data_IF_582110605853
#
_entry.id   IF_582110605853
#
_cell.length_a   1.000
_cell.length_b   1.000
_cell.length_c   1.000
_cell.angle_alpha   90.00
_cell.angle_beta   90.00
_cell.angle_gamma   90.00
#
_symmetry.space_group_name_H-M   'P 1'
#
loop_
_entity.id
_entity.type
_entity.pdbx_description
1 polymer ?
#
# COMPACT_ATOMS: atom_id res chain seq x y z
N UNK A 1 -31.37 -51.40 25.49
CA UNK A 1 -31.30 -50.45 24.34
C UNK A 1 -29.89 -50.14 24.11
N UNK A 2 -28.78 -50.37 23.97
CA UNK A 2 -27.85 -49.87 23.74
C UNK A 2 -27.56 -49.04 22.33
N UNK A 3 -27.64 -47.45 22.16
CA UNK A 3 -27.33 -46.92 21.35
C UNK A 3 -25.82 -47.00 20.37
N UNK A 4 -25.83 -47.52 19.01
CA UNK A 4 -24.77 -47.70 18.36
C UNK A 4 -24.02 -46.35 18.52
N UNK A 5 -23.05 -46.53 18.20
CA UNK A 5 -22.21 -45.06 18.19
C UNK A 5 -21.95 -44.57 16.34
N UNK A 6 -22.19 -43.68 16.56
CA UNK A 6 -22.49 -42.65 15.28
C UNK A 6 -20.33 -43.08 14.94
N UNK A 7 -20.19 -43.88 14.08
CA UNK A 7 -18.93 -43.90 13.46
C UNK A 7 -18.90 -42.76 12.08
N UNK A 8 -18.19 -41.44 12.62
CA UNK A 8 -17.51 -40.54 12.71
C UNK A 8 -16.73 -40.93 10.62
N UNK A 9 -17.12 -41.06 9.72
CA UNK A 9 -16.75 -41.46 8.64
C UNK A 9 -15.69 -40.36 8.02
N UNK A 10 -14.48 -41.20 8.23
CA UNK A 10 -13.39 -39.99 8.36
C UNK A 10 -12.94 -39.76 6.77
N UNK A 11 -12.89 -38.64 6.20
CA UNK A 11 -13.20 -38.05 4.95
C UNK A 11 -11.65 -38.90 3.64
N UNK A 12 -12.62 -39.36 2.61
CA UNK A 12 -11.87 -39.55 1.57
C UNK A 12 -10.02 -39.28 1.68
N UNK A 13 -9.73 -39.86 0.68
CA UNK A 13 -8.46 -39.30 -0.04
C UNK A 13 -8.39 -38.25 -0.93
N UNK A 14 -9.32 -38.04 -1.61
CA UNK A 14 -10.02 -37.55 -2.73
C UNK A 14 -10.19 -35.77 -2.35
N UNK A 15 -11.45 -35.91 -0.84
CA UNK A 15 -11.51 -34.82 -0.05
C UNK A 15 -10.40 -34.13 0.76
N UNK A 16 -9.64 -35.05 0.94
CA UNK A 16 -8.05 -34.56 1.33
C UNK A 16 -7.41 -33.82 0.48
N UNK A 17 -7.42 -34.37 -0.76
CA UNK A 17 -6.27 -33.94 -1.49
C UNK A 17 -7.23 -32.55 -2.34
N UNK A 18 -8.55 -32.66 -2.43
CA UNK A 18 -9.04 -31.39 -2.73
C UNK A 18 -8.96 -30.24 -1.60
N UNK A 19 -9.12 -30.20 -0.43
CA UNK A 19 -8.82 -29.77 0.70
C UNK A 19 -7.93 -29.09 0.96
N UNK A 20 -6.79 -29.92 0.42
CA UNK A 20 -5.38 -29.41 0.55
C UNK A 20 -4.81 -28.93 -0.69
N UNK A 21 -5.74 -28.95 -2.31
CA UNK A 21 -5.48 -27.76 -2.92
C UNK A 21 -6.36 -26.66 -3.01
N UNK A 22 -7.86 -27.04 -2.26
CA UNK A 22 -8.29 -25.96 -1.44
C UNK A 22 -7.47 -24.58 -0.57
N UNK A 23 -6.95 -25.42 0.08
CA UNK A 23 -6.19 -24.64 1.13
C UNK A 23 -4.73 -23.92 0.45
N UNK A 24 -4.80 -24.15 -0.18
CA UNK A 24 -3.29 -23.79 -1.25
C UNK A 24 -3.66 -22.54 -2.03
N UNK A 25 -4.84 -22.94 -2.44
CA UNK A 25 -5.53 -21.39 -3.10
C UNK A 25 -6.01 -20.51 -1.85
N UNK A 26 -6.99 -21.19 -1.16
CA UNK A 26 -7.07 -20.10 0.02
C UNK A 26 -6.01 -19.47 0.63
N UNK A 27 -5.17 -18.82 0.29
CA UNK A 27 -4.09 -18.01 1.16
C UNK A 27 -4.83 -17.03 2.02
N UNK A 28 -4.94 -17.08 3.35
CA UNK A 28 -5.19 -16.44 4.41
C UNK A 28 -4.88 -14.97 4.38
N UNK A 29 -5.54 -14.43 5.42
CA UNK A 29 -5.37 -12.84 4.83
C UNK A 29 -3.25 -12.31 5.21
N UNK A 30 -3.37 -13.15 5.63
CA UNK A 30 -1.38 -12.99 6.25
C UNK A 30 -0.80 -13.77 5.18
N UNK A 31 -1.05 -14.79 4.92
CA UNK A 31 -0.44 -15.13 3.59
C UNK A 31 -0.10 -14.13 2.31
N UNK A 32 -1.52 -13.45 2.17
CA UNK A 32 -1.92 -12.72 1.09
C UNK A 32 -0.98 -11.47 1.74
N UNK A 33 -0.84 -10.91 2.55
CA UNK A 33 -0.02 -9.60 2.92
C UNK A 33 1.67 -9.83 2.97
N UNK A 34 1.87 -11.41 3.35
CA UNK A 34 3.19 -11.86 2.73
C UNK A 34 4.02 -11.78 1.43
N UNK A 35 2.61 -11.96 0.76
CA UNK A 35 3.44 -12.37 -0.77
C UNK A 35 2.71 -11.23 -1.79
N UNK A 36 2.67 -10.30 -1.40
CA UNK A 36 1.74 -8.87 -2.08
C UNK A 36 3.27 -7.76 -2.18
N UNK A 37 3.00 -7.24 -3.25
CA UNK A 37 3.85 -6.38 -3.47
C UNK A 37 4.31 -5.17 -2.40
N UNK A 38 4.82 -4.93 -1.81
CA UNK A 38 5.09 -3.40 -0.86
C UNK A 38 5.70 -2.84 -1.21
N UNK A 39 4.80 -1.35 -1.73
CA UNK A 39 5.47 -0.09 -1.68
C UNK A 39 6.07 0.76 -0.93
N UNK A 40 6.99 1.85 -1.69
CA UNK A 40 8.42 2.51 -0.74
C UNK A 40 7.59 2.71 0.51
N UNK A 41 5.97 3.74 0.67
CA UNK A 41 5.59 4.46 1.68
C UNK A 41 5.72 3.59 2.40
N UNK A 42 5.81 2.33 2.82
CA UNK A 42 5.74 1.50 4.03
C UNK A 42 6.95 0.58 4.22
N UNK A 43 7.75 1.37 3.56
CA UNK A 43 9.12 0.52 3.82
C UNK A 43 9.68 0.39 5.09
N UNK A 44 8.96 1.17 6.28
CA UNK A 44 9.92 1.39 7.82
C UNK A 44 8.41 0.63 8.65
N UNK A 45 7.78 0.15 8.27
CA UNK A 45 6.85 -0.50 8.84
C UNK A 45 7.04 -2.40 8.66
N UNK A 46 7.47 -2.53 10.33
CA UNK A 46 7.37 -4.24 10.18
C UNK A 46 5.80 -5.04 9.57
N UNK A 47 6.25 -5.65 8.56
CA UNK A 47 4.75 -6.39 8.16
C UNK A 47 4.64 -7.69 8.61
N UNK A 48 6.05 -7.97 9.63
CA UNK A 48 5.75 -9.55 9.90
C UNK A 48 4.49 -9.40 11.33
N UNK A 49 4.34 -7.93 11.89
CA UNK A 49 3.49 -7.99 13.25
C UNK A 49 1.81 -7.86 12.63
N UNK A 50 2.38 -8.42 11.15
CA UNK A 50 0.31 -8.23 10.50
C UNK A 50 -0.18 -9.57 11.18
N UNK A 51 -1.49 -9.03 12.51
CA UNK A 51 -2.05 -10.21 12.77
C UNK A 51 -3.38 -10.30 12.00
N UNK A 52 -3.75 -9.70 11.27
CA UNK A 52 -4.93 -9.68 10.62
C UNK A 52 -5.10 -8.62 9.35
N UNK A 53 -6.33 -8.84 8.65
CA UNK A 53 -6.96 -7.83 7.81
C UNK A 53 -8.07 -7.08 8.02
N UNK A 54 -8.54 -5.65 8.02
CA UNK A 54 -10.43 -5.20 8.15
C UNK A 54 -10.70 -4.97 7.44
N UNK A 55 -12.02 -5.07 7.55
CA UNK A 55 -12.88 -4.28 6.34
C UNK A 55 -13.82 -3.14 6.30
N UNK A 56 -14.05 -3.52 7.81
CA UNK A 56 -15.59 -2.29 8.77
C UNK A 56 -14.30 -1.10 9.57
N UNK A 57 -13.80 -0.37 8.95
CA UNK A 57 -12.82 0.66 9.83
C UNK A 57 -12.60 1.67 8.83
N UNK A 58 -12.87 3.25 8.41
CA UNK A 58 -12.65 3.98 7.79
C UNK A 58 -11.61 4.64 8.40
N UNK A 59 -10.74 4.19 6.59
CA UNK A 59 -9.02 4.55 6.41
C UNK A 59 -8.84 6.16 7.00
N UNK A 60 -7.66 6.18 7.30
CA UNK A 60 -6.90 7.23 7.71
C UNK A 60 -5.81 7.28 7.32
N UNK A 61 -5.10 8.84 6.74
CA UNK A 61 -4.25 9.07 6.43
C UNK A 61 -3.20 8.08 6.73
N UNK A 62 -2.39 7.17 6.08
CA UNK A 62 -1.23 6.25 6.31
C UNK A 62 -1.67 5.18 6.83
N UNK A 63 -2.80 4.37 6.93
CA UNK A 63 -3.30 3.59 7.41
C UNK A 63 -2.35 2.73 6.27
N UNK A 64 -2.33 1.17 6.40
CA UNK A 64 -1.95 0.41 5.88
C UNK A 64 -3.05 -0.31 4.96
N UNK A 65 -3.00 -0.67 3.51
CA UNK A 65 -4.07 -1.35 2.85
C UNK A 65 -3.40 -2.50 2.10
N UNK A 66 -4.19 -3.52 1.98
CA UNK A 66 -4.03 -4.37 0.93
C UNK A 66 -4.74 -4.14 0.12
N UNK A 67 -4.58 -4.12 -0.81
CA UNK A 67 -4.68 -3.61 -2.16
C UNK A 67 -4.91 -5.11 -3.24
N UNK A 68 -5.72 -5.40 -4.02
CA UNK A 68 -5.90 -5.85 -5.56
C UNK A 68 -5.88 -4.68 -6.69
N UNK A 69 -4.68 -4.65 -7.99
CA UNK A 69 -4.44 -4.29 -8.82
C UNK A 69 -6.29 -4.76 -9.56
N UNK A 70 -6.48 -3.52 -9.92
CA UNK A 70 -7.99 -4.37 -10.99
C UNK A 70 -7.74 -3.91 -12.73
N UNK A 71 -7.66 -2.48 -12.43
CA UNK A 71 -7.01 -1.87 -14.22
C UNK A 71 -6.03 -0.83 -13.88
N UNK A 72 -4.87 -1.10 -14.87
CA UNK A 72 -3.69 -0.55 -15.53
C UNK A 72 -4.05 1.15 -15.86
N UNK A 73 -3.00 1.83 -15.53
CA UNK A 73 -2.69 3.66 -15.36
C UNK A 73 -2.23 3.65 -15.74
N UNK A 74 -1.91 5.23 -15.13
CA UNK A 74 -0.88 5.82 -15.28
C UNK A 74 0.94 5.33 -14.66
N UNK A 75 0.34 4.62 -13.27
CA UNK A 75 1.50 4.11 -12.35
C UNK A 75 1.34 2.62 -12.78
N UNK A 76 1.90 2.30 -13.73
CA UNK A 76 2.02 0.87 -14.28
C UNK A 76 3.18 0.09 -13.58
N UNK A 77 4.08 0.47 -12.59
CA UNK A 77 5.33 0.08 -11.83
C UNK A 77 5.02 0.67 -10.44
N UNK A 78 5.23 -0.41 -9.29
CA UNK A 78 5.56 0.18 -8.07
C UNK A 78 6.79 0.33 -6.86
N UNK A 79 7.09 1.33 -7.06
CA UNK A 79 8.69 1.14 -6.02
C UNK A 79 8.35 0.27 -4.72
N UNK A 80 9.01 -0.50 -4.97
CA UNK A 80 9.35 -1.21 -3.92
C UNK A 80 10.44 -0.76 -2.35
N UNK A 81 9.99 -1.84 -1.26
CA UNK A 81 10.99 -1.40 0.12
C UNK A 81 12.53 -0.49 -0.30
N UNK A 82 12.86 -2.31 -0.99
CA UNK A 82 14.47 -2.06 -1.14
C UNK A 82 14.58 -0.38 -2.50
N UNK A 83 13.53 0.38 -3.05
CA UNK A 83 13.68 1.26 -4.17
C UNK A 83 13.41 0.93 -5.46
N UNK A 84 13.80 -0.51 -5.96
CA UNK A 84 13.15 -1.38 -6.92
C UNK A 84 11.92 -0.75 -7.62
N UNK A 85 11.70 -0.67 -8.74
CA UNK A 85 10.77 -0.42 -9.38
C UNK A 85 10.23 -1.64 -9.99
N UNK A 86 9.14 -1.89 -10.06
CA UNK A 86 8.36 -3.67 -10.15
C UNK A 86 6.97 -3.46 -11.46
N UNK A 87 7.01 -3.36 -12.26
CA UNK A 87 5.76 -3.82 -13.04
C UNK A 87 4.58 -4.65 -12.28
N UNK A 88 3.49 -3.75 -12.48
CA UNK A 88 2.11 -3.90 -12.40
C UNK A 88 1.26 -4.85 -12.79
N UNK A 89 0.45 -5.71 -12.58
CA UNK A 89 -0.44 -6.46 -13.42
C UNK A 89 -1.50 -6.36 -13.17
N UNK A 90 -2.56 -6.68 -13.74
CA UNK A 90 -4.28 -6.74 -13.04
C UNK A 90 -4.44 -8.17 -12.22
N UNK A 91 -4.75 -8.08 -10.78
CA UNK A 91 -4.26 -9.37 -10.34
C UNK A 91 -3.76 -9.37 -9.40
N UNK A 92 -2.16 -8.43 -9.31
CA UNK A 92 -1.44 -8.30 -8.04
C UNK A 92 -2.02 -7.78 -7.09
N UNK A 93 -1.55 -8.48 -5.91
CA UNK A 93 -1.95 -7.81 -4.36
C UNK A 93 0.01 -7.09 -4.39
N UNK A 94 -1.10 -6.10 -3.27
CA UNK A 94 0.07 -5.04 -2.98
C UNK A 94 -0.88 -4.52 -1.93
N UNK A 95 0.59 -4.21 -1.00
CA UNK A 95 0.68 -3.11 0.70
C UNK A 95 0.93 -2.09 -0.03
N UNK A 96 -0.14 -1.13 0.51
CA UNK A 96 0.17 0.59 0.62
C UNK A 96 -0.11 1.45 1.55
N UNK A 97 -0.42 2.65 1.81
CA UNK A 97 -0.81 3.58 2.63
C UNK A 97 -1.28 4.61 1.59
N UNK A 98 -2.86 4.45 2.43
CA UNK A 98 -3.52 5.83 2.10
C UNK A 98 -2.99 6.94 1.98
N UNK A 99 -3.75 8.31 1.72
CA UNK A 99 -2.90 9.67 1.51
C UNK A 99 -3.20 10.08 0.90
N UNK A 100 -3.86 11.31 1.00
CA UNK A 100 -3.57 12.59 0.21
C UNK A 100 -2.13 13.07 -0.54
N UNK A 101 -3.24 13.80 -2.18
CA UNK A 101 -2.50 13.91 -2.57
C UNK A 101 -2.43 14.91 -3.97
N UNK A 102 -1.86 15.91 -3.53
CA UNK A 102 -1.87 17.33 -4.34
C UNK A 102 -0.81 17.26 -5.29
N UNK A 103 -1.00 17.31 -6.37
CA UNK A 103 -0.29 17.19 -7.80
C UNK A 103 -1.02 17.74 -8.53
N UNK A 104 -1.07 19.26 -8.91
CA UNK A 104 -1.80 19.80 -10.23
C UNK A 104 -1.14 19.32 -11.60
N UNK A 105 0.03 18.52 -11.67
CA UNK A 105 0.18 18.45 -13.17
C UNK A 105 -0.26 16.98 -13.37
N UNK A 106 -0.91 16.15 -12.30
CA UNK A 106 -1.04 14.71 -12.20
C UNK A 106 -2.63 14.87 -11.59
N UNK A 107 -2.27 14.18 -10.30
CA UNK A 107 -3.94 14.09 -10.05
C UNK A 107 -3.76 14.94 -8.28
N UNK A 108 -5.34 15.16 -8.20
CA UNK A 108 -5.25 15.61 -6.90
C UNK A 108 -6.37 14.53 -6.29
N UNK A 109 -6.06 14.09 -5.33
CA UNK A 109 -6.61 12.52 -4.55
C UNK A 109 -6.80 12.98 -2.91
N UNK A 110 -7.86 12.16 -2.47
CA UNK A 110 -8.32 12.34 -0.78
C UNK A 110 -8.03 11.06 -0.63
N UNK A 111 -7.85 11.15 0.92
CA UNK A 111 -8.06 9.68 1.63
C UNK A 111 -9.72 9.21 1.41
N UNK A 112 -10.21 8.02 0.93
CA UNK A 112 -11.56 7.86 0.86
C UNK A 112 -12.33 7.86 2.48
N UNK A 113 -13.52 7.98 2.16
CA UNK A 113 -13.79 7.43 3.63
C UNK A 113 -14.60 5.88 3.85
N UNK A 114 -14.51 5.38 2.85
CA UNK A 114 -14.29 3.95 2.97
C UNK A 114 -13.82 2.87 2.46
N UNK A 115 -13.76 1.70 2.32
CA UNK A 115 -13.11 1.05 1.66
C UNK A 115 -13.20 0.58 0.36
N UNK A 116 -14.23 1.42 -0.66
CA UNK A 116 -14.44 1.45 -1.49
C UNK A 116 -13.49 1.42 -2.85
N UNK A 117 -13.63 0.57 -4.13
CA UNK A 117 -12.98 0.79 -5.26
C UNK A 117 -12.11 2.67 -5.31
N UNK A 118 -10.56 2.52 -5.00
CA UNK A 118 -9.90 3.74 -5.13
C UNK A 118 -8.99 3.16 -6.95
N UNK A 119 -8.03 4.25 -6.28
CA UNK A 119 -6.68 4.40 -7.25
C UNK A 119 -5.36 4.79 -6.68
N UNK A 120 -4.33 4.00 -7.12
CA UNK A 120 -2.60 4.09 -6.94
C UNK A 120 -2.49 5.78 -7.31
N UNK A 121 -2.73 6.57 -6.72
CA UNK A 121 -2.53 8.29 -7.08
C UNK A 121 -0.76 8.29 -6.71
N UNK A 122 0.24 7.37 -6.61
CA UNK A 122 1.56 7.39 -6.71
C UNK A 122 1.87 6.20 -6.69
N UNK A 123 3.36 6.33 -7.49
CA UNK A 123 4.20 4.81 -8.05
C UNK A 123 4.61 4.54 -6.88
N UNK A 124 5.01 5.38 -5.39
CA UNK A 124 5.76 5.37 -4.21
C UNK A 124 4.94 4.23 -3.02
N UNK A 125 3.40 3.99 -3.89
CA UNK A 125 2.74 3.06 -3.23
C UNK A 125 1.91 3.98 -1.96
N UNK A 126 0.88 4.73 -2.79
CA UNK A 126 -0.07 6.04 -2.21
C UNK A 126 -1.25 5.40 -2.83
N UNK A 127 -1.89 5.01 -2.12
CA UNK A 127 -3.59 4.95 -2.28
C UNK A 127 -4.43 6.17 -2.06
N UNK A 128 -5.46 6.34 -2.90
CA UNK A 128 -6.64 7.39 -2.48
C UNK A 128 -7.71 7.59 -3.60
N UNK A 129 -8.42 8.32 -3.13
CA UNK A 129 -9.62 8.61 -4.55
C UNK A 129 -8.92 10.16 -5.20
N UNK A 130 -9.00 9.93 -6.58
CA UNK A 130 -8.91 11.17 -7.29
C UNK A 130 -9.90 12.01 -7.39
N UNK A 131 -10.08 12.61 -7.22
CA UNK A 131 -11.09 14.16 -7.31
C UNK A 131 -10.54 15.34 -8.51
N UNK A 132 -9.67 14.96 -8.82
CA UNK A 132 -9.41 15.83 -9.57
C UNK A 132 -8.19 15.30 -10.43
N UNK A 133 -7.84 15.34 -11.85
CA UNK A 133 -6.53 14.76 -13.25
C UNK A 133 -6.51 16.05 -13.64
N UNK A 134 -5.19 15.91 -14.04
CA UNK A 134 -4.61 16.92 -14.98
C UNK A 134 -5.10 16.44 -16.58
N UNK A 135 -5.50 17.35 -17.45
CA UNK A 135 -6.01 16.57 -19.10
C UNK A 135 -5.17 16.02 -19.56
N UNK A 136 -3.73 16.16 -19.25
CA UNK A 136 -2.86 15.50 -20.35
C UNK A 136 -2.31 13.95 -19.54
N UNK A 137 -2.69 14.04 -18.81
CA UNK A 137 -2.17 12.25 -18.00
C UNK A 137 -3.42 11.29 -17.79
N UNK A 138 -2.69 10.45 -17.83
CA UNK A 138 -3.73 9.55 -18.30
C UNK A 138 -4.59 8.77 -16.66
N UNK A 139 -5.72 8.19 -16.85
CA UNK A 139 -6.54 7.85 -15.78
C UNK A 139 -5.41 6.85 -15.08
N UNK A 140 -5.90 6.94 -13.17
CA UNK A 140 -4.81 6.55 -12.41
C UNK A 140 -4.98 5.20 -12.47
N UNK A 141 -4.45 4.39 -12.01
CA UNK A 141 -3.84 2.61 -11.86
C UNK A 141 -5.53 2.46 -11.01
N UNK A 142 -6.13 1.54 -11.51
CA UNK A 142 -7.53 1.10 -10.17
C UNK A 142 -7.24 0.11 -9.20
N UNK A 143 -7.62 0.50 -8.16
CA UNK A 143 -7.39 -0.77 -7.47
C UNK A 143 -8.31 -0.91 -6.12
N UNK A 144 -8.70 -2.21 -6.40
CA UNK A 144 -9.59 -2.52 -4.64
C UNK A 144 -9.05 -2.58 -3.60
N UNK A 145 -9.50 -1.80 -2.56
CA UNK A 145 -9.10 -2.29 -1.14
C UNK A 145 -9.63 -3.74 -0.29
N UNK A 146 -8.47 -4.39 -0.17
CA UNK A 146 -8.93 -5.82 0.38
C UNK A 146 -9.39 -5.70 2.26
N UNK A 147 -8.82 -4.47 2.64
CA UNK A 147 -8.71 -4.43 4.08
C UNK A 147 -7.50 -3.32 4.63
N UNK A 148 -7.93 -2.96 5.76
CA UNK A 148 -6.22 -2.15 6.23
C UNK A 148 -5.89 -3.47 7.54
N UNK A 149 -4.42 -2.94 6.93
CA UNK A 149 -3.76 -4.14 8.11
C UNK A 149 -4.04 -4.14 9.62
N UNK A 150 -4.26 -4.64 10.43
CA UNK A 150 -4.12 -4.98 11.88
C UNK A 150 -3.01 -5.72 12.07
N UNK A 151 -2.18 -4.88 13.51
CA UNK A 151 -1.32 -5.94 14.65
C UNK A 151 -1.98 -5.22 16.17
N UNK A 152 -1.35 -6.27 17.01
CA UNK A 152 -1.77 -5.82 18.27
C UNK A 152 -1.95 -4.72 18.79
N UNK A 153 -1.48 -3.47 18.08
CA UNK A 153 -1.83 -2.01 18.56
C UNK A 153 -2.68 -1.47 17.92
N UNK A 154 -3.19 -2.34 17.30
CA UNK A 154 -4.65 -1.88 15.85
C UNK A 154 -4.27 -1.54 14.72
N UNK A 155 -4.89 -0.62 14.27
CA UNK A 155 -4.82 -0.56 13.04
C UNK A 155 -3.49 0.15 12.29
N UNK A 156 -2.52 -0.40 11.39
CA UNK A 156 -1.17 0.02 11.17
C UNK A 156 -1.47 0.83 10.22
N UNK A 157 -0.41 2.10 10.71
CA UNK A 157 -0.21 3.30 10.21
C UNK A 157 1.41 3.66 10.02
N UNK A 158 1.67 4.55 8.80
CA UNK A 158 3.09 4.83 8.93
C UNK A 158 3.48 5.72 9.53
N UNK A 159 2.83 6.33 10.54
CA UNK A 159 3.23 6.70 11.64
C UNK A 159 3.93 6.29 13.08
N UNK A 160 3.32 5.33 13.30
CA UNK A 160 3.72 4.25 14.05
C UNK A 160 5.44 3.86 13.95
N UNK A 161 6.15 3.90 12.63
CA UNK A 161 7.21 4.02 11.91
C UNK A 161 7.80 4.74 11.67
N UNK A 162 7.82 5.99 12.15
CA UNK A 162 8.53 7.30 12.27
C UNK A 162 9.41 7.46 12.88
N UNK A 163 10.37 8.21 12.29
CA UNK A 163 11.99 8.70 12.82
C UNK A 163 12.01 8.97 14.32
N UNK A 164 12.47 8.55 14.81
CA UNK A 164 12.79 9.09 16.40
C UNK A 164 13.41 10.69 16.09
N UNK A 165 13.96 11.73 17.24
CA UNK A 165 14.97 12.57 17.37
C UNK A 165 15.99 12.11 16.80
N UNK A 166 17.01 12.92 15.96
CA UNK A 166 17.84 13.06 15.74
C UNK A 166 19.06 13.59 17.20
N UNK A 167 19.96 12.71 17.58
CA UNK A 167 20.90 13.56 18.37
C UNK A 167 21.09 14.77 18.05
N UNK A 168 21.46 16.04 19.15
CA UNK A 168 22.06 17.21 18.29
C UNK A 168 23.85 17.26 17.74
N UNK A 169 23.02 17.11 16.41
CA UNK A 169 24.56 17.55 15.78
C UNK A 169 24.50 19.12 15.82
N UNK A 170 26.09 19.56 15.30
CA UNK A 170 25.94 21.14 14.90
C UNK A 170 25.28 21.44 13.52
N UNK A 171 24.82 22.24 13.69
CA UNK A 171 23.49 22.24 12.57
C UNK A 171 24.53 22.53 10.90
N UNK A 172 24.05 21.86 10.01
CA UNK A 172 25.08 22.05 8.81
C UNK A 172 24.34 23.19 8.37
N UNK A 173 24.75 23.62 7.22
CA UNK A 173 24.22 24.50 6.64
C UNK A 173 23.27 24.28 5.83
N UNK A 174 21.60 24.64 6.06
CA UNK A 174 20.73 23.92 5.07
C UNK A 174 19.98 25.58 4.39
N UNK A 175 20.13 25.17 2.60
CA UNK A 175 19.48 25.89 1.95
C UNK A 175 18.63 25.25 1.73
N UNK A 176 17.14 26.66 2.02
CA UNK A 176 15.95 25.54 0.96
C UNK A 176 15.58 26.31 0.16
N UNK A 177 15.18 25.67 -0.73
CA UNK A 177 14.40 25.74 -2.42
C UNK A 177 13.26 25.72 -2.38
N UNK A 178 12.20 27.02 -2.54
CA UNK A 178 10.80 27.31 -2.22
C UNK A 178 10.48 27.89 -3.54
N UNK A 179 8.98 27.42 -4.42
CA UNK A 179 8.56 27.58 -5.18
C UNK A 179 6.93 27.27 -5.49
N UNK A 180 5.92 28.05 -5.68
CA UNK A 180 4.96 28.20 -5.54
C UNK A 180 3.84 26.87 -6.67
N UNK A 181 4.19 26.24 -7.46
CA UNK A 181 3.67 25.10 -8.28
C UNK A 181 4.94 24.21 -8.54
N UNK A 182 4.31 23.35 -8.94
CA UNK A 182 5.02 21.94 -10.00
C UNK A 182 5.48 22.73 -10.76
N UNK A 183 6.86 22.10 -11.68
CA UNK A 183 7.87 22.85 -12.70
C UNK A 183 8.70 24.25 -12.21
N UNK A 184 8.36 24.85 -11.10
CA UNK A 184 8.49 26.32 -10.81
C UNK A 184 10.78 26.09 -10.44
N UNK A 185 11.04 25.23 -11.43
CA UNK A 185 12.14 25.07 -11.30
C UNK A 185 13.01 24.89 -9.98
N UNK A 186 11.91 24.18 -9.14
CA UNK A 186 12.96 24.31 -7.38
C UNK A 186 14.20 23.15 -7.96
N UNK A 187 13.97 21.62 -8.86
CA UNK A 187 14.72 20.98 -8.73
C UNK A 187 15.63 21.29 -9.64
N UNK A 188 15.74 22.17 -10.64
CA UNK A 188 17.24 22.67 -11.66
C UNK A 188 17.98 23.23 -10.45
N UNK A 189 17.23 24.76 -9.62
CA UNK A 189 17.94 25.26 -8.72
C UNK A 189 18.80 24.16 -7.53
N UNK A 190 17.81 23.45 -7.16
CA UNK A 190 18.36 22.88 -6.01
C UNK A 190 19.34 21.97 -6.91
N UNK A 191 19.62 21.40 -8.01
CA UNK A 191 21.14 20.80 -8.52
C UNK A 191 21.76 21.48 -8.96
N UNK A 192 21.63 23.23 -9.41
CA UNK A 192 22.53 24.54 -9.84
C UNK A 192 23.58 24.79 -8.45
N UNK A 193 23.15 24.79 -7.38
CA UNK A 193 23.42 25.05 -5.71
C UNK A 193 24.54 23.77 -5.23
N UNK A 194 24.05 22.38 -5.91
CA UNK A 194 24.53 21.13 -5.32
C UNK A 194 26.14 20.90 -6.10
N UNK A 195 25.98 21.38 -7.23
CA UNK A 195 27.55 21.57 -8.40
C UNK A 195 27.96 22.85 -8.18
N UNK A 196 27.31 23.98 -7.94
CA UNK A 196 28.15 25.34 -8.12
C UNK A 196 28.57 25.77 -6.66
N UNK A 197 28.10 25.41 -5.36
CA UNK A 197 28.82 25.31 -3.94
C UNK A 197 29.76 24.11 -3.55
#
# INVERSE_FOLDING_TARGET
MLSDPILEESPSLVQQAEQKVLSGLYRGPLDRVRLAKSGYSVRRVDLSDVSDVVTDVRPKAGDLVLARVTRLGQHQHLEFVNGRRSRLWPGDEIVVAFGARYAPDQYEAVVPDDLSPCHLVAGGGIAGRVVSRHANIKPATDIEPLGLLLNAQGVINVRGAALGPSPPLRPPLVVAVVGSSMNAGKTTTAAHLIVGL
#
